data_IF_001398868225
#
_entry.id   IF_001398868225
#
_cell.length_a   1.000
_cell.length_b   1.000
_cell.length_c   1.000
_cell.angle_alpha   90.00
_cell.angle_beta   90.00
_cell.angle_gamma   90.00
#
_symmetry.space_group_name_H-M   'P 1'
#
loop_
_entity.id
_entity.type
_entity.pdbx_description
1 polymer ?
#
# COMPACT_ATOMS: atom_id res chain seq x y z
N UNK A 1 14.87 -6.35 21.42
CA UNK A 1 15.08 -5.18 20.12
C UNK A 1 14.51 -5.70 18.95
N UNK A 2 13.28 -4.83 18.30
CA UNK A 2 12.85 -4.72 17.22
C UNK A 2 13.65 -5.50 15.98
N UNK A 3 13.21 -6.03 15.39
CA UNK A 3 13.83 -6.82 14.30
C UNK A 3 13.56 -5.98 12.95
N UNK A 4 14.28 -5.03 12.00
CA UNK A 4 13.98 -4.24 11.27
C UNK A 4 13.94 -5.59 9.63
N UNK A 5 12.71 -5.35 9.44
CA UNK A 5 13.00 -6.20 8.30
C UNK A 5 13.11 -5.59 6.56
N UNK A 6 14.52 -5.30 6.75
CA UNK A 6 14.70 -4.86 5.44
C UNK A 6 14.57 -5.38 4.59
N UNK A 7 13.77 -4.62 3.40
CA UNK A 7 13.85 -5.06 1.45
C UNK A 7 12.15 -5.68 2.04
N UNK A 8 11.25 -6.08 3.15
CA UNK A 8 10.16 -6.35 3.19
C UNK A 8 8.95 -5.81 2.71
N UNK A 9 8.01 -5.52 2.22
CA UNK A 9 7.13 -4.74 1.49
C UNK A 9 5.76 -5.46 1.54
N UNK A 10 5.15 -4.72 2.84
CA UNK A 10 2.83 -5.05 1.90
C UNK A 10 2.93 -4.47 0.58
N UNK A 11 2.49 -4.89 -0.49
CA UNK A 11 2.60 -3.97 -1.57
C UNK A 11 0.66 -4.05 -1.89
N UNK A 12 0.60 -2.99 -2.20
CA UNK A 12 -1.02 -2.47 -2.30
C UNK A 12 -1.10 -2.31 -3.91
N UNK A 13 -1.84 -2.99 -4.42
CA UNK A 13 -2.26 -2.54 -5.79
C UNK A 13 -3.31 -1.76 -6.26
N UNK A 14 -3.21 -0.28 -6.80
CA UNK A 14 -4.51 0.24 -6.88
C UNK A 14 -5.31 -0.48 -8.00
N UNK A 15 -6.57 0.35 -8.12
CA UNK A 15 -6.85 -0.32 -9.49
C UNK A 15 -6.92 0.98 -10.81
N UNK A 16 -7.21 0.91 -11.84
CA UNK A 16 -6.95 1.48 -12.89
C UNK A 16 -7.66 0.38 -14.78
N UNK A 17 -8.50 -0.20 -14.46
CA UNK A 17 -8.82 -0.89 -15.31
C UNK A 17 -8.03 -1.58 -16.33
N UNK A 18 -7.59 -1.62 -17.59
CA UNK A 18 -7.05 -1.32 -18.72
C UNK A 18 -5.39 -1.38 -17.96
N UNK A 19 -5.55 0.02 -17.27
CA UNK A 19 -3.99 0.12 -16.72
C UNK A 19 -3.17 -0.63 -16.21
N UNK A 20 -3.97 -1.72 -15.49
CA UNK A 20 -3.36 -2.85 -14.95
C UNK A 20 -2.64 -3.94 -15.11
N UNK A 21 -2.38 -3.80 -16.67
CA UNK A 21 -1.05 -4.18 -17.43
C UNK A 21 0.01 -3.72 -16.99
N UNK A 22 0.26 -2.78 -16.50
CA UNK A 22 1.45 -1.79 -15.98
C UNK A 22 2.46 -2.52 -14.30
N UNK A 23 1.33 -3.52 -13.67
CA UNK A 23 1.18 -3.96 -12.87
C UNK A 23 2.37 -5.19 -12.91
N UNK A 24 2.22 -5.71 -14.20
CA UNK A 24 2.99 -7.10 -14.03
C UNK A 24 4.68 -6.54 -14.54
N UNK A 25 4.58 -5.41 -15.26
CA UNK A 25 5.93 -4.25 -15.41
C UNK A 25 6.62 -4.02 -14.16
N UNK A 26 5.72 -3.48 -12.73
CA UNK A 26 6.08 -3.49 -11.96
C UNK A 26 6.70 -4.42 -10.50
N UNK A 27 5.08 -6.00 -11.07
CA UNK A 27 6.39 -7.17 -10.07
C UNK A 27 7.84 -7.34 -10.56
N UNK A 28 7.79 -6.91 -11.80
CA UNK A 28 9.21 -7.96 -13.01
C UNK A 28 10.07 -6.81 -12.15
N UNK A 29 9.79 -5.90 -12.11
CA UNK A 29 10.69 -4.97 -11.40
C UNK A 29 11.05 -5.42 -10.04
N UNK A 30 10.11 -5.27 -9.20
CA UNK A 30 10.12 -5.78 -7.91
C UNK A 30 11.19 -7.52 -7.77
N UNK A 31 10.61 -7.99 -8.39
CA UNK A 31 11.91 -9.34 -8.28
C UNK A 31 13.18 -8.75 -9.01
N UNK A 32 13.16 -8.23 -9.91
CA UNK A 32 14.67 -8.05 -10.10
C UNK A 32 15.23 -7.21 -9.29
N UNK A 33 14.87 -6.48 -8.36
CA UNK A 33 15.24 -5.58 -7.39
C UNK A 33 15.13 -6.42 -6.23
N UNK A 34 14.86 -7.74 -5.96
CA UNK A 34 14.93 -8.74 -4.63
C UNK A 34 14.04 -8.31 -3.73
N UNK A 35 12.85 -7.76 -3.97
CA UNK A 35 11.86 -7.19 -3.08
C UNK A 35 10.46 -8.04 -3.60
N UNK A 36 10.05 -8.79 -2.15
CA UNK A 36 9.07 -10.06 -2.39
C UNK A 36 8.13 -9.63 -1.58
N UNK A 37 7.03 -9.12 -1.68
CA UNK A 37 5.60 -8.49 -1.17
C UNK A 37 5.40 -10.30 0.02
N UNK A 38 5.32 -10.03 1.42
CA UNK A 38 5.02 -10.00 2.27
C UNK A 38 3.82 -10.02 2.81
N UNK A 39 2.83 -8.91 2.54
CA UNK A 39 1.19 -8.90 2.16
C UNK A 39 1.10 -8.24 0.85
N UNK A 40 -0.15 -8.79 0.23
CA UNK A 40 -0.57 -8.23 -1.02
C UNK A 40 -2.16 -7.51 -0.73
N UNK A 41 -1.94 -6.65 -0.88
CA UNK A 41 -3.64 -5.95 -0.82
C UNK A 41 -3.81 -5.46 -2.48
N UNK A 42 -5.24 -5.38 -2.71
CA UNK A 42 -5.37 -5.17 -4.21
C UNK A 42 -6.92 -4.44 -4.29
N UNK A 43 -6.94 -3.47 -5.72
CA UNK A 43 -8.58 -3.08 -5.47
C UNK A 43 -8.83 -3.12 -7.21
N UNK A 44 -9.84 -3.23 -7.43
CA UNK A 44 -9.75 -3.16 -9.08
C UNK A 44 -9.31 -4.37 -9.64
N UNK A 45 -8.18 -3.94 -10.79
CA UNK A 45 -7.68 -4.32 -11.40
C UNK A 45 -6.48 -5.22 -10.49
N UNK A 46 -5.87 -4.14 -9.28
CA UNK A 46 -5.13 -4.25 -8.72
C UNK A 46 -5.59 -5.99 -7.53
N UNK A 47 -6.96 -5.68 -7.29
CA UNK A 47 -7.10 -7.32 -6.68
C UNK A 47 -6.63 -8.43 -7.54
N UNK A 48 -7.12 -8.15 -8.90
CA UNK A 48 -6.79 -9.42 -9.91
C UNK A 48 -5.36 -9.68 -9.95
N UNK A 49 -4.44 -8.63 -9.68
CA UNK A 49 -3.19 -9.26 -9.78
C UNK A 49 -2.50 -9.48 -7.95
N UNK A 50 -2.71 -9.07 -7.24
CA UNK A 50 -2.69 -9.34 -5.45
C UNK A 50 -3.21 -10.93 -5.95
N UNK A 51 -4.01 -11.16 -6.08
CA UNK A 51 -4.71 -12.66 -6.20
C UNK A 51 -4.21 -13.44 -6.79
N UNK A 52 -3.89 -13.38 -7.80
CA UNK A 52 -2.99 -14.07 -8.94
C UNK A 52 -1.51 -14.69 -8.58
N UNK A 53 -0.69 -13.19 -8.10
CA UNK A 53 0.66 -13.45 -6.94
C UNK A 53 0.26 -14.24 -6.35
N UNK A 54 -0.68 -14.34 -5.46
CA UNK A 54 -1.03 -14.95 -4.08
C UNK A 54 -1.35 -16.67 -4.27
N UNK A 55 -1.73 -16.77 -5.47
CA UNK A 55 -1.53 -18.48 -5.90
C UNK A 55 -0.74 -18.34 -6.45
N UNK A 56 -0.10 -17.96 -6.74
CA UNK A 56 1.84 -18.06 -7.11
C UNK A 56 1.92 -17.90 -8.89
N UNK A 57 0.84 -17.22 -9.42
CA UNK A 57 1.76 -16.37 -11.01
C UNK A 57 3.27 -15.78 -10.60
N UNK A 58 3.61 -15.95 -11.95
CA UNK A 58 5.02 -15.10 -11.74
C UNK A 58 4.93 -13.79 -12.47
N UNK A 59 5.44 -13.08 -12.80
CA UNK A 59 5.46 -11.49 -13.63
C UNK A 59 5.37 -11.65 -14.66
N UNK A 60 6.23 -12.59 -15.45
CA UNK A 60 5.86 -13.08 -16.75
C UNK A 60 3.89 -13.90 -17.09
N UNK A 61 3.99 -14.62 -15.90
CA UNK A 61 2.53 -15.41 -16.31
C UNK A 61 1.04 -14.16 -16.12
N UNK A 62 1.55 -13.57 -15.21
CA UNK A 62 0.93 -11.68 -15.18
C UNK A 62 0.96 -11.40 -16.30
N UNK A 63 1.94 -10.90 -16.89
CA UNK A 63 2.04 -10.28 -18.24
C UNK A 63 1.24 -11.04 -19.35
N UNK A 64 1.14 -12.26 -19.40
CA UNK A 64 0.38 -13.21 -20.45
C UNK A 64 -0.97 -13.13 -20.32
N UNK A 65 -1.47 -12.79 -18.77
CA UNK A 65 -2.96 -12.64 -18.82
C UNK A 65 -3.08 -11.21 -18.89
N UNK A 66 -2.78 -10.44 -18.97
CA UNK A 66 -2.83 -8.90 -19.46
C UNK A 66 -3.15 -8.72 -20.96
N UNK A 67 -1.91 -9.60 -21.69
CA UNK A 67 -2.26 -9.37 -22.95
C UNK A 67 -3.15 -10.36 -23.71
N UNK A 68 -3.84 -10.99 -23.14
CA UNK A 68 -4.75 -12.04 -23.38
C UNK A 68 -6.33 -11.52 -23.33
N UNK A 69 -6.28 -10.41 -22.12
CA UNK A 69 -7.62 -9.81 -21.87
C UNK A 69 -8.23 -9.43 -22.85
N UNK A 70 -9.38 -9.83 -23.09
CA UNK A 70 -10.19 -9.05 -24.29
C UNK A 70 -11.87 -8.39 -23.85
N UNK A 71 -12.59 -7.61 -24.30
CA UNK A 71 -13.61 -6.98 -23.74
C UNK A 71 -14.90 -8.39 -24.16
N UNK A 72 -14.47 -9.57 -24.19
CA UNK A 72 -15.50 -10.79 -24.12
C UNK A 72 -15.86 -11.08 -22.89
N UNK A 73 -14.58 -10.54 -22.08
CA UNK A 73 -14.63 -11.21 -20.76
C UNK A 73 -16.17 -9.99 -19.93
N UNK A 74 -16.56 -9.25 -20.70
CA UNK A 74 -17.67 -8.68 -19.91
C UNK A 74 -19.09 -8.41 -20.89
N UNK A 75 -19.20 -8.82 -22.08
CA UNK A 75 -20.24 -9.44 -22.95
C UNK A 75 -21.35 -10.12 -22.30
N UNK A 76 -21.78 -10.61 -21.01
CA UNK A 76 -22.84 -11.36 -20.57
C UNK A 76 -23.66 -10.53 -20.45
N UNK A 77 -24.05 -10.07 -21.30
CA UNK A 77 -25.44 -8.55 -21.62
C UNK A 77 -26.53 -8.73 -20.55
N UNK A 78 -26.75 -8.10 -19.58
CA UNK A 78 -28.02 -8.14 -19.23
C UNK A 78 -29.10 -7.28 -19.98
N UNK A 79 -29.17 -7.48 -20.86
CA UNK A 79 -30.97 -7.49 -21.47
C UNK A 79 -32.23 -7.98 -21.19
N UNK A 80 -32.32 -6.92 -19.86
CA UNK A 80 -33.50 -6.82 -18.88
C UNK A 80 -34.06 -5.57 -19.14
N UNK A 81 -35.38 -5.33 -19.63
CA UNK A 81 -36.30 -4.38 -19.12
C UNK A 81 -36.72 -3.57 -18.42
N UNK A 82 -35.98 -3.77 -17.57
CA UNK A 82 -35.77 -2.91 -16.34
C UNK A 82 -34.30 -2.34 -15.85
N UNK A 83 -34.17 -1.01 -16.20
CA UNK A 83 -33.06 -0.45 -16.77
C UNK A 83 -32.13 -0.78 -15.12
N UNK A 84 -31.09 -1.40 -15.36
CA UNK A 84 -29.77 -1.22 -14.13
C UNK A 84 -28.37 -1.10 -14.85
N UNK A 85 -27.85 -0.18 -14.94
CA UNK A 85 -26.76 0.70 -15.49
C UNK A 85 -25.61 -0.07 -15.52
N UNK A 86 -25.89 -1.45 -15.86
CA UNK A 86 -24.45 -2.36 -16.21
C UNK A 86 -24.36 -3.20 -16.94
N UNK A 87 -23.77 -3.35 -17.96
CA UNK A 87 -22.98 -4.03 -19.34
C UNK A 87 -23.24 -5.08 -19.03
N UNK A 88 -22.74 -5.81 -17.91
CA UNK A 88 -22.44 -6.78 -18.14
C UNK A 88 -22.47 -7.74 -16.52
N UNK A 89 -23.56 -9.03 -16.53
CA UNK A 89 -23.63 -9.59 -15.24
C UNK A 89 -22.35 -10.15 -14.23
N UNK A 90 -20.93 -10.38 -15.10
CA UNK A 90 -20.12 -10.47 -14.35
C UNK A 90 -19.57 -11.78 -14.00
N UNK A 91 -20.29 -12.89 -14.73
CA UNK A 91 -20.18 -14.09 -14.65
C UNK A 91 -19.16 -15.35 -15.56
N UNK A 92 -18.75 -14.53 -16.83
CA UNK A 92 -17.83 -14.74 -17.97
C UNK A 92 -16.67 -14.06 -16.97
N UNK A 93 -16.71 -13.31 -16.57
CA UNK A 93 -15.50 -12.70 -15.84
C UNK A 93 -15.50 -13.70 -14.55
N UNK A 94 -16.43 -14.22 -13.68
CA UNK A 94 -16.07 -14.66 -12.68
C UNK A 94 -15.42 -16.01 -13.01
N UNK A 95 -16.00 -17.15 -14.01
CA UNK A 95 -15.54 -18.46 -14.50
C UNK A 95 -13.92 -18.03 -15.18
N UNK A 96 -13.86 -17.23 -15.79
CA UNK A 96 -12.46 -16.65 -16.57
C UNK A 96 -11.14 -16.94 -15.56
N UNK A 97 -11.97 -15.93 -14.23
CA UNK A 97 -10.82 -15.78 -13.32
C UNK A 97 -10.39 -16.71 -12.14
N UNK A 98 -11.82 -17.40 -12.23
CA UNK A 98 -11.65 -19.01 -11.69
C UNK A 98 -10.96 -19.90 -11.79
N UNK A 99 -11.00 -20.35 -13.05
CA UNK A 99 -10.73 -20.68 -14.36
C UNK A 99 -8.99 -21.23 -13.87
N UNK A 100 -8.50 -19.63 -13.80
CA UNK A 100 -7.14 -19.02 -13.96
C UNK A 100 -6.52 -19.61 -13.06
N UNK A 101 -7.50 -19.10 -11.35
CA UNK A 101 -6.75 -19.40 -10.46
C UNK A 101 -7.01 -20.91 -9.98
N UNK A 102 -7.95 -21.66 -10.17
CA UNK A 102 -8.02 -23.06 -10.07
C UNK A 102 -6.64 -24.14 -11.18
N UNK A 103 -6.27 -23.38 -12.15
CA UNK A 103 -5.56 -24.06 -13.04
C UNK A 103 -4.27 -23.86 -12.29
N UNK A 104 -3.87 -23.16 -11.90
CA UNK A 104 -2.57 -22.49 -11.16
C UNK A 104 -2.54 -23.25 -9.80
N UNK A 105 -3.49 -23.27 -9.11
CA UNK A 105 -3.75 -23.86 -7.65
C UNK A 105 -3.56 -25.44 -7.71
N UNK A 106 -4.60 -26.03 -8.50
CA UNK A 106 -4.22 -27.28 -8.60
C UNK A 106 -3.28 -28.43 -9.42
N UNK A 107 -2.70 -27.49 -10.33
CA UNK A 107 -2.09 -28.37 -11.26
C UNK A 107 -2.39 -28.67 -12.24
N UNK A 108 -1.21 -30.34 -12.33
CA UNK A 108 -2.05 -31.35 -13.07
C UNK A 108 -3.35 -32.21 -12.63
N UNK A 109 -3.90 -31.31 -11.36
CA UNK A 109 -5.35 -32.06 -10.87
C UNK A 109 -6.42 -31.19 -11.05
N UNK A 110 -6.33 -29.89 -11.67
CA UNK A 110 -7.39 -29.19 -12.01
C UNK A 110 -8.61 -30.27 -13.35
N UNK A 111 -9.31 -29.91 -12.65
CA UNK A 111 -10.72 -30.35 -13.72
C UNK A 111 -11.65 -29.21 -13.61
N UNK A 112 -12.01 -28.88 -14.35
CA UNK A 112 -12.95 -27.94 -14.78
C UNK A 112 -14.60 -28.27 -14.09
N UNK A 113 -14.86 -27.47 -13.12
CA UNK A 113 -16.21 -27.78 -12.14
C UNK A 113 -16.18 -28.77 -11.45
N UNK A 114 -15.07 -29.35 -11.46
CA UNK A 114 -15.22 -30.51 -10.66
C UNK A 114 -13.84 -30.24 -9.15
N UNK A 115 -13.47 -29.36 -9.60
CA UNK A 115 -12.41 -28.63 -8.39
C UNK A 115 -13.68 -27.68 -7.37
N UNK A 116 -13.13 -27.67 -6.00
CA UNK A 116 -13.97 -26.99 -5.12
C UNK A 116 -13.14 -25.60 -5.39
N UNK A 117 -13.86 -24.26 -5.04
CA UNK A 117 -12.94 -23.04 -5.03
C UNK A 117 -12.25 -22.80 -4.06
N UNK A 118 -11.28 -21.78 -4.89
CA UNK A 118 -9.68 -21.81 -4.37
C UNK A 118 -10.64 -21.11 -3.28
N UNK A 119 -10.08 -20.63 -1.84
CA UNK A 119 -10.48 -19.72 -0.70
C UNK A 119 -9.17 -19.24 -0.16
N UNK A 120 -9.52 -17.71 0.77
CA UNK A 120 -8.41 -17.17 1.09
C UNK A 120 -7.55 -17.87 2.00
N UNK A 121 -7.97 -19.48 3.15
CA UNK A 121 -7.49 -19.61 3.85
C UNK A 121 -6.02 -21.14 2.63
N UNK A 122 -6.57 -21.10 1.88
CA UNK A 122 -5.87 -21.95 0.82
C UNK A 122 -4.46 -21.40 0.68
N UNK A 123 -4.44 -20.00 0.21
CA UNK A 123 -3.12 -19.03 -0.01
C UNK A 123 -1.80 -18.94 1.18
N UNK A 124 -0.87 -19.00 0.47
CA UNK A 124 -0.12 -19.20 1.65
C UNK A 124 0.71 -18.02 1.53
N UNK A 125 0.04 -16.95 0.89
CA UNK A 125 0.36 -15.14 1.04
C UNK A 125 -0.67 -14.28 1.43
N UNK A 126 -0.55 -13.39 2.73
CA UNK A 126 -1.30 -12.78 3.04
C UNK A 126 -2.31 -12.55 1.92
N UNK A 127 -3.37 -12.06 1.65
CA UNK A 127 -4.33 -11.05 0.94
C UNK A 127 -5.46 -10.81 1.08
N UNK A 128 -5.35 -9.48 0.99
CA UNK A 128 -6.66 -8.43 1.17
C UNK A 128 -6.88 -8.07 -0.05
N UNK A 129 -8.41 -8.21 0.07
CA UNK A 129 -9.26 -7.50 -1.36
C UNK A 129 -10.28 -6.43 -0.80
N UNK A 130 -10.08 -5.29 -1.22
CA UNK A 130 -10.74 -3.97 -0.95
C UNK A 130 -11.98 -4.28 -2.17
N UNK A 131 -13.07 -3.67 -1.36
CA UNK A 131 -14.86 -3.86 -1.86
C UNK A 131 -14.83 -2.32 -1.48
N UNK A 132 -16.25 -1.60 -1.92
CA UNK A 132 -16.85 -0.27 -1.16
C UNK A 132 -18.13 -1.16 -1.01
N UNK A 133 -18.68 -0.37 -0.18
CA UNK A 133 -20.06 -1.10 0.38
C UNK A 133 -21.18 -0.02 -0.16
N UNK A 134 -21.75 -0.16 -1.07
CA UNK A 134 -22.24 1.40 -1.30
C UNK A 134 -23.68 2.05 -0.73
N UNK A 135 -24.17 0.92 0.82
CA UNK A 135 -25.15 1.13 1.37
C UNK A 135 -24.86 2.12 2.46
N UNK A 136 -23.30 1.86 3.01
CA UNK A 136 -22.84 3.36 4.00
C UNK A 136 -21.14 4.08 3.27
N UNK A 137 -21.10 3.68 2.40
CA UNK A 137 -20.11 4.32 1.81
C UNK A 137 -18.58 3.83 2.53
N UNK A 138 -18.42 2.57 3.13
CA UNK A 138 -17.34 2.17 3.85
C UNK A 138 -16.44 0.80 2.75
N UNK A 139 -15.49 0.96 3.63
CA UNK A 139 -14.27 -0.44 2.82
C UNK A 139 -15.38 -1.80 3.38
N UNK A 140 -15.40 -3.07 2.57
CA UNK A 140 -15.82 -3.98 2.93
C UNK A 140 -14.65 -4.44 2.42
N UNK A 141 -13.57 -5.50 3.27
CA UNK A 141 -12.53 -6.18 2.74
C UNK A 141 -12.94 -7.84 2.46
N UNK A 142 -12.49 -8.78 1.61
CA UNK A 142 -12.21 -9.92 1.89
C UNK A 142 -10.83 -10.22 2.08
N UNK A 143 -10.11 -11.23 3.38
CA UNK A 143 -9.14 -11.49 3.54
C UNK A 143 -8.97 -12.69 3.91
N UNK A 144 -7.95 -13.35 4.16
CA UNK A 144 -7.08 -14.19 4.85
C UNK A 144 -7.45 -14.27 6.00
N UNK A 145 -7.75 -12.94 7.27
CA UNK A 145 -7.68 -12.28 8.43
C UNK A 145 -9.29 -12.92 8.78
N UNK A 146 -10.25 -11.84 7.83
CA UNK A 146 -11.91 -11.68 8.45
C UNK A 146 -12.64 -12.63 7.03
N UNK A 147 -12.39 -13.30 6.33
CA UNK A 147 -12.90 -14.35 5.40
C UNK A 147 -12.29 -15.59 4.84
N UNK A 148 -11.91 -16.15 5.50
CA UNK A 148 -10.70 -17.75 5.39
C UNK A 148 -11.26 -18.29 4.57
N UNK A 149 -12.88 -18.57 4.79
CA UNK A 149 -13.56 -19.77 4.01
C UNK A 149 -14.09 -18.92 2.75
N UNK A 150 -13.93 -17.91 2.45
CA UNK A 150 -14.42 -16.46 1.07
C UNK A 150 -13.98 -17.09 -0.14
N UNK A 151 -14.28 -17.07 -1.51
CA UNK A 151 -13.72 -17.29 -2.34
C UNK A 151 -13.14 -16.31 -3.04
N UNK A 152 -11.53 -16.55 -3.41
CA UNK A 152 -10.78 -15.57 -3.87
C UNK A 152 -11.34 -14.96 -5.21
N UNK A 153 -11.94 -16.04 -5.84
CA UNK A 153 -12.72 -15.65 -7.67
C UNK A 153 -13.52 -14.61 -7.36
N UNK A 154 -14.33 -14.66 -6.41
CA UNK A 154 -15.83 -14.16 -6.59
C UNK A 154 -15.62 -12.77 -5.48
N UNK A 155 -14.50 -12.64 -4.75
CA UNK A 155 -13.78 -11.34 -4.19
C UNK A 155 -13.43 -10.26 -4.54
N UNK A 156 -12.71 -10.95 -6.30
CA UNK A 156 -12.00 -10.14 -6.77
C UNK A 156 -12.54 -9.60 -7.83
N UNK A 157 -14.08 -10.81 -8.50
CA UNK A 157 -15.34 -10.41 -9.27
C UNK A 157 -16.08 -8.91 -8.34
N UNK A 158 -16.03 -9.18 -7.12
CA UNK A 158 -16.95 -7.64 -6.13
C UNK A 158 -15.93 -6.62 -6.36
N UNK A 159 -14.40 -7.16 -6.27
CA UNK A 159 -13.58 -6.11 -6.32
C UNK A 159 -13.80 -5.32 -7.82
N UNK A 160 -14.32 -5.88 -8.84
CA UNK A 160 -14.01 -5.48 -9.91
C UNK A 160 -15.22 -4.51 -10.43
N UNK A 161 -16.51 -4.94 -10.03
CA UNK A 161 -17.46 -4.30 -10.34
C UNK A 161 -17.98 -2.98 -10.46
N UNK A 162 -16.95 -2.35 -11.66
CA UNK A 162 -17.13 -0.80 -12.10
C UNK A 162 -18.43 -0.40 -12.39
N UNK A 163 -19.02 0.42 -11.78
CA UNK A 163 -20.17 1.27 -12.12
C UNK A 163 -20.53 1.12 -13.59
N UNK A 164 -21.51 1.01 -14.42
CA UNK A 164 -21.58 1.11 -15.83
C UNK A 164 -21.27 -0.43 -16.67
N UNK A 165 -19.66 -0.69 -15.93
CA UNK A 165 -19.52 -2.17 -16.97
C UNK A 165 -20.11 -3.19 -15.85
N UNK A 166 -20.11 -3.68 -15.22
CA UNK A 166 -20.23 -4.53 -14.15
C UNK A 166 -21.33 -4.52 -13.06
N UNK A 167 -22.25 -5.29 -12.98
CA UNK A 167 -23.39 -5.14 -12.07
C UNK A 167 -23.00 -5.28 -10.49
N UNK A 168 -22.79 -4.89 -9.70
CA UNK A 168 -23.09 -4.75 -7.98
C UNK A 168 -23.42 -6.15 -7.54
N UNK A 169 -22.77 -6.68 -6.57
CA UNK A 169 -22.88 -8.23 -5.72
C UNK A 169 -24.07 -7.35 -4.44
N UNK A 170 -24.84 -8.31 -4.14
CA UNK A 170 -24.94 -8.66 -2.82
C UNK A 170 -24.36 -9.42 -1.87
N UNK A 171 -24.23 -9.03 -0.90
CA UNK A 171 -23.37 -9.76 -0.34
C UNK A 171 -23.74 -9.87 1.23
N UNK A 172 -24.65 -10.51 2.11
CA UNK A 172 -25.16 -10.26 3.32
C UNK A 172 -26.06 -9.10 3.50
N UNK A 173 -27.15 -8.66 2.58
CA UNK A 173 -27.76 -7.23 2.34
C UNK A 173 -26.90 -6.14 1.93
N UNK A 174 -25.57 -6.64 1.71
CA UNK A 174 -24.28 -5.19 1.57
C UNK A 174 -24.17 -5.28 0.24
N UNK A 175 -24.61 -4.03 -0.78
CA UNK A 175 -24.46 -3.76 -2.23
C UNK A 175 -23.09 -3.25 -2.23
N UNK A 176 -22.12 -4.07 -2.55
CA UNK A 176 -20.75 -3.94 -2.66
C UNK A 176 -20.27 -3.82 -4.57
N UNK A 177 -19.76 -3.06 -4.69
CA UNK A 177 -18.46 -2.29 -6.14
C UNK A 177 -17.59 -2.28 -5.65
N UNK A 178 -16.96 -1.90 -7.07
CA UNK A 178 -15.59 -1.96 -7.28
C UNK A 178 -15.10 -1.06 -6.00
N UNK A 179 -13.76 -1.36 -5.32
CA UNK A 179 -12.98 -0.72 -4.37
C UNK A 179 -12.44 0.47 -4.82
N UNK A 180 -12.23 0.81 -6.09
CA UNK A 180 -11.68 2.07 -6.21
C UNK A 180 -12.19 2.85 -6.19
N UNK A 181 -13.32 3.13 -5.48
CA UNK A 181 -14.19 3.97 -5.41
C UNK A 181 -13.88 4.84 -3.90
N UNK A 182 -12.91 3.93 -3.20
CA UNK A 182 -12.10 4.22 -1.84
C UNK A 182 -10.49 4.95 -2.15
N UNK A 183 -10.49 5.02 -3.40
CA UNK A 183 -9.03 5.53 -4.05
C UNK A 183 -9.19 6.72 -3.49
N UNK A 184 -9.83 7.52 -3.03
CA UNK A 184 -9.85 9.01 -1.90
C UNK A 184 -9.15 8.40 -0.87
N UNK A 185 -8.88 7.45 -0.21
CA UNK A 185 -7.93 7.23 1.00
C UNK A 185 -7.02 6.32 0.72
N UNK A 186 -5.41 5.98 1.35
CA UNK A 186 -4.40 5.26 1.26
C UNK A 186 -4.69 4.06 1.51
N UNK A 187 -4.76 3.01 0.71
CA UNK A 187 -5.13 1.50 0.69
C UNK A 187 -4.55 0.88 2.12
N UNK A 188 -3.46 1.48 2.82
CA UNK A 188 -3.33 0.80 4.01
C UNK A 188 -4.34 0.92 5.16
N UNK A 189 -5.09 2.24 5.45
CA UNK A 189 -5.50 2.93 5.92
C UNK A 189 -7.17 1.92 5.93
N UNK A 190 -7.74 1.54 5.13
CA UNK A 190 -8.84 0.89 4.69
C UNK A 190 -8.82 -0.47 5.16
N UNK A 191 -8.04 -0.95 6.07
CA UNK A 191 -7.61 -2.20 6.17
C UNK A 191 -6.84 -2.33 7.60
N UNK A 192 -7.62 -3.10 9.42
CA UNK A 192 -6.88 -2.95 10.67
C UNK A 192 -5.33 -4.00 10.11
N UNK A 193 -5.68 -5.07 9.41
CA UNK A 193 -4.64 -5.85 9.13
C UNK A 193 -3.48 -5.24 8.75
N UNK A 194 -3.56 -4.28 7.29
CA UNK A 194 -2.53 -4.15 6.91
C UNK A 194 -1.91 -2.60 7.47
N UNK A 195 -2.90 -2.13 8.07
CA UNK A 195 -2.48 -1.00 9.24
C UNK A 195 -1.47 -1.50 10.49
N UNK A 196 -1.64 -2.39 10.35
CA UNK A 196 -1.04 -3.19 11.82
C UNK A 196 0.50 -3.72 10.88
N UNK A 197 1.05 -3.69 9.65
CA UNK A 197 1.86 -4.18 8.89
C UNK A 197 3.20 -4.00 9.45
N UNK A 198 3.71 -4.91 10.12
CA UNK A 198 5.41 -4.37 11.04
C UNK A 198 6.09 -4.82 9.47
N UNK A 199 6.27 -5.22 7.90
CA UNK A 199 6.94 -4.33 6.86
C UNK A 199 6.21 -3.06 6.32
N UNK A 200 7.14 -2.33 5.58
CA UNK A 200 6.77 -1.25 4.68
C UNK A 200 5.47 -1.18 3.81
N UNK A 201 5.41 -0.50 3.67
CA UNK A 201 4.09 0.05 2.77
C UNK A 201 4.88 0.56 1.32
N UNK A 202 4.23 -0.52 0.38
CA UNK A 202 4.24 0.12 -0.99
C UNK A 202 3.10 0.22 -1.63
N UNK A 203 2.71 1.38 -2.15
CA UNK A 203 1.32 1.59 -2.75
C UNK A 203 1.31 2.16 -3.66
N UNK A 204 0.80 1.11 -4.77
CA UNK A 204 0.75 1.20 -6.29
C UNK A 204 0.15 1.68 -6.78
N UNK A 205 -0.33 2.83 -7.23
CA UNK A 205 -1.68 4.20 -8.19
C UNK A 205 -1.09 3.61 -9.82
N UNK A 206 -2.50 3.99 -10.33
CA UNK A 206 -2.02 3.84 -11.64
C UNK A 206 -2.84 5.22 -12.12
N UNK A 207 -2.40 5.99 -12.95
CA UNK A 207 -2.72 7.49 -12.97
C UNK A 207 -2.73 7.37 -14.94
N UNK A 208 -3.14 8.52 -15.63
CA UNK A 208 -2.85 8.48 -16.61
C UNK A 208 -2.85 10.04 -16.94
N UNK A 209 -2.29 10.38 -18.33
CA UNK A 209 -2.18 11.93 -19.18
C UNK A 209 -3.30 12.23 -19.55
N UNK A 210 -4.48 11.35 -20.20
CA UNK A 210 -5.48 11.86 -20.94
C UNK A 210 -6.51 12.88 -20.59
N UNK A 211 -6.04 13.84 -21.44
CA UNK A 211 -6.90 15.59 -21.56
C UNK A 211 -8.22 15.06 -21.94
N UNK A 212 -9.23 15.20 -21.45
CA UNK A 212 -10.32 14.84 -22.24
C UNK A 212 -10.62 15.54 -23.24
N UNK A 213 -11.71 15.02 -24.08
CA UNK A 213 -12.63 15.90 -24.82
C UNK A 213 -13.90 15.91 -24.58
N UNK A 214 -14.97 17.09 -24.66
CA UNK A 214 -16.52 16.57 -24.45
C UNK A 214 -17.31 16.20 -25.47
N UNK A 215 -16.34 15.75 -26.76
CA UNK A 215 -17.19 15.33 -27.83
C UNK A 215 -17.47 13.63 -28.07
N UNK A 216 -16.89 12.53 -26.79
CA UNK A 216 -17.83 11.73 -27.32
C UNK A 216 -18.12 11.23 -25.74
N UNK A 217 -19.10 10.39 -25.24
CA UNK A 217 -19.58 10.32 -23.99
C UNK A 217 -18.65 8.84 -23.08
N UNK A 218 -17.58 8.69 -24.09
CA UNK A 218 -16.76 7.72 -23.08
C UNK A 218 -15.81 8.34 -22.81
N UNK A 219 -15.22 9.18 -23.63
CA UNK A 219 -14.25 10.39 -23.89
C UNK A 219 -14.17 10.54 -22.32
N UNK A 220 -15.85 11.86 -22.26
CA UNK A 220 -15.99 12.75 -21.00
C UNK A 220 -15.75 11.76 -19.71
N UNK A 221 -16.38 10.51 -19.88
CA UNK A 221 -16.02 9.58 -18.61
C UNK A 221 -14.95 9.46 -18.50
N UNK A 222 -14.25 9.30 -18.95
CA UNK A 222 -12.72 8.80 -18.52
C UNK A 222 -11.99 10.05 -17.86
N UNK A 223 -12.46 11.03 -18.60
CA UNK A 223 -11.66 12.27 -18.33
C UNK A 223 -12.29 12.72 -16.74
N UNK A 224 -13.27 12.45 -16.36
CA UNK A 224 -13.72 12.71 -14.91
C UNK A 224 -12.94 11.59 -14.38
N UNK A 225 -13.27 10.14 -14.67
CA UNK A 225 -12.60 9.08 -13.97
C UNK A 225 -11.05 9.82 -14.04
N UNK A 226 -10.00 10.18 -14.91
CA UNK A 226 -8.86 10.80 -14.86
C UNK A 226 -8.46 11.65 -13.83
N UNK A 227 -9.65 13.00 -13.97
CA UNK A 227 -9.46 13.56 -12.95
C UNK A 227 -9.86 13.15 -11.51
N UNK A 228 -10.28 12.52 -11.30
CA UNK A 228 -11.10 12.42 -9.77
C UNK A 228 -9.80 11.26 -9.34
N UNK A 229 -9.27 10.35 -10.01
CA UNK A 229 -8.25 9.72 -9.52
C UNK A 229 -6.72 10.26 -9.29
N UNK A 230 -6.39 10.94 -10.02
CA UNK A 230 -5.29 11.92 -10.63
C UNK A 230 -5.46 12.88 -8.97
N UNK A 231 -6.54 13.73 -8.59
CA UNK A 231 -6.99 14.35 -7.65
C UNK A 231 -6.38 13.69 -6.20
N UNK A 232 -6.64 12.39 -6.25
CA UNK A 232 -7.12 11.53 -5.27
C UNK A 232 -5.59 10.81 -4.60
N UNK A 233 -4.95 10.92 -5.90
CA UNK A 233 -3.43 10.07 -5.58
C UNK A 233 -2.76 11.93 -5.30
N UNK A 234 -2.88 12.67 -5.77
CA UNK A 234 -2.01 13.92 -5.64
C UNK A 234 -1.81 14.28 -4.07
N UNK A 235 -3.45 14.26 -3.60
CA UNK A 235 -3.99 14.37 -1.90
C UNK A 235 -2.94 13.22 -0.96
N UNK A 236 -2.90 12.67 -0.92
CA UNK A 236 -1.95 10.92 -0.56
C UNK A 236 -0.46 11.15 -0.82
N UNK A 237 -0.36 11.67 -1.87
CA UNK A 237 0.99 11.97 -2.20
C UNK A 237 1.64 13.10 -1.00
N UNK A 238 0.70 14.04 -0.98
CA UNK A 238 1.22 15.34 -0.32
C UNK A 238 1.20 15.11 1.14
N UNK A 239 0.36 14.55 1.59
CA UNK A 239 0.03 14.12 2.69
C UNK A 239 0.92 12.70 3.38
N UNK A 240 1.05 12.05 2.66
CA UNK A 240 1.76 10.53 2.85
C UNK A 240 3.03 10.27 2.60
N UNK A 241 3.44 10.84 1.17
CA UNK A 241 4.80 10.76 0.57
C UNK A 241 5.96 10.81 1.11
N UNK A 242 6.29 11.59 2.07
CA UNK A 242 7.24 12.13 2.75
C UNK A 242 7.38 11.40 4.00
N UNK A 243 6.66 10.49 4.83
CA UNK A 243 6.43 9.58 5.66
C UNK A 243 7.45 8.23 5.70
N UNK A 244 8.11 7.64 6.59
CA UNK A 244 8.95 6.86 6.70
C UNK A 244 8.31 5.48 5.82
N UNK A 245 7.40 4.61 6.81
CA UNK A 245 7.28 3.59 6.57
C UNK A 245 5.82 3.67 5.58
N UNK A 246 5.58 4.26 4.55
CA UNK A 246 4.85 4.40 3.65
C UNK A 246 5.46 5.28 2.22
N UNK A 247 5.72 3.85 1.38
CA UNK A 247 6.32 4.33 0.08
C UNK A 247 5.24 4.00 -1.06
N UNK A 248 5.04 5.24 -2.11
CA UNK A 248 4.15 5.10 -2.89
C UNK A 248 4.91 4.96 -4.27
N UNK A 249 4.55 4.25 -5.42
CA UNK A 249 4.89 4.44 -6.62
C UNK A 249 3.35 5.08 -7.21
N UNK A 250 3.85 6.05 -8.31
CA UNK A 250 2.72 5.79 -9.32
C UNK A 250 3.19 5.94 -10.70
N UNK A 251 2.23 5.21 -11.35
CA UNK A 251 2.84 4.62 -12.71
C UNK A 251 1.64 5.20 -13.92
N UNK A 252 2.52 6.61 -14.04
CA UNK A 252 1.81 6.68 -15.56
C UNK A 252 2.15 6.30 -16.85
N UNK A 253 0.11 5.88 -16.89
CA UNK A 253 -0.18 4.72 -18.32
C UNK A 253 -0.31 5.03 -19.59
N UNK A 254 0.13 6.97 -19.39
CA UNK A 254 -0.29 7.39 -20.78
C UNK A 254 -1.80 8.15 -21.39
N UNK A 255 -1.82 7.77 -22.33
CA UNK A 255 -3.30 8.52 -22.88
C UNK A 255 -4.05 7.16 -23.37
N UNK A 256 -4.56 6.36 -21.99
CA UNK A 256 -5.92 5.42 -22.10
C UNK A 256 -6.62 5.27 -21.63
N UNK A 257 -7.57 5.14 -22.84
CA UNK A 257 -9.08 5.07 -21.97
C UNK A 257 -9.22 3.88 -21.36
N UNK A 258 -9.38 3.93 -20.35
CA UNK A 258 -9.63 2.81 -19.04
C UNK A 258 -10.20 1.42 -19.68
N UNK A 259 -11.99 2.26 -20.14
CA UNK A 259 -12.63 0.82 -20.41
C UNK A 259 -12.36 0.51 -21.98
N UNK A 260 -11.26 0.65 -22.90
CA UNK A 260 -11.13 0.24 -24.18
C UNK A 260 -10.38 -0.70 -24.04
N UNK A 261 -11.02 -2.20 -23.71
CA UNK A 261 -10.16 -3.83 -23.41
C UNK A 261 -10.13 -4.41 -24.68
N UNK A 262 -10.27 -3.56 -25.86
CA UNK A 262 -9.67 -4.03 -27.51
C UNK A 262 -8.23 -3.49 -27.69
N UNK A 263 -7.95 -3.06 -26.64
CA UNK A 263 -6.11 -1.67 -26.74
C UNK A 263 -5.35 -2.79 -27.52
N UNK A 264 -4.75 -2.25 -28.88
CA UNK A 264 -3.62 -3.16 -29.06
C UNK A 264 -2.66 -3.55 -28.17
N UNK A 265 -2.15 -4.90 -28.46
CA UNK A 265 -0.93 -5.56 -28.14
C UNK A 265 0.39 -4.99 -28.01
N UNK A 266 0.83 -4.21 -28.87
CA UNK A 266 2.08 -3.60 -28.83
C UNK A 266 1.87 -2.46 -27.62
N UNK A 267 0.71 -1.80 -28.03
CA UNK A 267 0.21 -0.46 -26.57
C UNK A 267 -0.06 -1.37 -25.29
N UNK A 268 -0.67 -2.50 -25.23
CA UNK A 268 -0.19 -2.98 -23.87
C UNK A 268 1.04 -3.47 -23.85
N UNK A 269 1.50 -3.79 -24.56
CA UNK A 269 3.36 -4.24 -24.12
C UNK A 269 4.06 -3.23 -23.78
N UNK A 270 3.26 -2.00 -24.21
CA UNK A 270 4.58 -0.44 -23.71
C UNK A 270 3.87 -0.19 -22.44
N UNK A 271 2.75 -0.47 -22.06
CA UNK A 271 2.19 -0.08 -20.92
C UNK A 271 2.95 -1.07 -19.52
N UNK A 272 3.21 -1.82 -19.77
CA UNK A 272 4.17 -3.07 -19.18
C UNK A 272 5.68 -2.38 -18.87
N UNK A 273 5.89 -2.53 -20.27
CA UNK A 273 7.29 -1.51 -20.16
C UNK A 273 8.04 -0.91 -18.86
N UNK A 274 6.09 0.02 -19.74
CA UNK A 274 6.52 1.55 -19.19
C UNK A 274 6.51 1.46 -16.97
N UNK A 275 5.49 0.20 -16.60
CA UNK A 275 5.38 -0.28 -15.26
C UNK A 275 6.83 -0.52 -14.88
N UNK A 276 7.62 -1.25 -16.05
CA UNK A 276 8.98 -1.82 -14.96
C UNK A 276 9.86 -0.91 -15.60
N UNK A 277 9.88 0.02 -15.97
CA UNK A 277 11.09 1.35 -16.13
C UNK A 277 10.71 2.25 -15.16
N UNK A 278 9.42 3.18 -14.83
CA UNK A 278 8.86 3.38 -13.43
C UNK A 278 9.40 3.05 -12.19
N UNK A 279 9.13 1.82 -12.43
CA UNK A 279 9.38 1.16 -10.73
C UNK A 279 11.15 1.14 -10.50
N UNK A 280 11.49 0.52 -12.06
CA UNK A 280 13.17 1.28 -11.48
C UNK A 280 13.58 2.31 -11.26
N UNK A 281 13.56 3.10 -11.92
CA UNK A 281 13.26 4.80 -11.63
C UNK A 281 12.93 5.33 -10.14
N UNK A 282 11.98 4.89 -9.69
CA UNK A 282 11.50 5.19 -8.16
C UNK A 282 12.21 4.71 -7.63
N UNK A 283 12.50 3.10 -7.49
CA UNK A 283 13.60 2.72 -6.57
C UNK A 283 15.09 3.75 -6.52
N UNK A 284 15.65 3.79 -7.89
CA UNK A 284 17.49 3.99 -8.17
C UNK A 284 17.21 5.40 -7.85
N UNK A 285 16.13 6.37 -8.29
CA UNK A 285 16.37 8.19 -8.42
C UNK A 285 15.64 8.58 -6.62
N UNK A 286 13.98 8.22 -6.55
CA UNK A 286 13.36 8.66 -5.54
C UNK A 286 13.36 8.20 -4.34
N UNK A 287 13.70 7.09 -3.89
CA UNK A 287 13.62 6.30 -2.75
C UNK A 287 14.68 6.68 -1.87
N UNK A 288 16.19 6.54 -2.42
CA UNK A 288 17.10 6.67 -2.19
C UNK A 288 17.17 8.13 -1.20
N UNK A 289 16.40 9.08 -1.93
CA UNK A 289 16.68 10.86 -1.66
C UNK A 289 15.64 10.95 -0.44
N UNK A 290 14.83 9.68 -0.41
CA UNK A 290 13.51 9.83 0.71
C UNK A 290 13.64 9.59 1.75
N UNK A 291 14.74 8.56 1.39
CA UNK A 291 15.29 7.91 2.69
C UNK A 291 16.37 8.33 3.37
N UNK A 292 17.19 9.06 2.48
CA UNK A 292 18.23 9.86 3.44
C UNK A 292 17.52 11.26 3.94
N UNK A 293 16.99 11.96 3.67
CA UNK A 293 16.09 12.78 4.24
C UNK A 293 15.24 11.94 5.84
N UNK A 294 14.81 11.08 5.52
CA UNK A 294 14.52 10.31 7.21
C UNK A 294 15.56 10.06 8.20
N UNK A 295 16.81 9.69 7.29
CA UNK A 295 17.84 8.97 7.89
C UNK A 295 18.44 10.39 8.71
N UNK A 296 18.45 12.01 8.03
CA UNK A 296 18.93 12.63 8.95
C UNK A 296 18.35 13.57 9.76
N UNK A 297 16.79 13.67 9.93
CA UNK A 297 15.83 13.67 10.80
C UNK A 297 16.14 12.72 11.70
N UNK A 298 16.14 11.28 11.84
CA UNK A 298 16.83 10.79 12.83
C UNK A 298 17.89 10.53 13.31
N UNK A 299 18.84 10.96 12.48
CA UNK A 299 20.40 11.69 13.09
C UNK A 299 20.25 12.72 14.31
N UNK A 300 19.14 13.52 13.84
CA UNK A 300 19.33 15.16 14.35
C UNK A 300 18.48 14.52 16.03
N UNK A 301 17.62 13.83 15.83
CA UNK A 301 16.67 12.81 17.01
C UNK A 301 17.53 12.18 18.05
N UNK A 302 18.53 11.28 17.05
CA UNK A 302 19.52 10.38 17.69
C UNK A 302 20.87 11.34 19.06
N UNK A 303 21.14 12.34 18.15
CA UNK A 303 22.08 13.61 18.34
C UNK A 303 21.73 14.01 20.36
N UNK A 304 20.33 14.60 19.91
CA UNK A 304 19.63 15.03 21.19
C UNK A 304 19.65 14.07 22.00
N UNK A 305 18.78 12.68 21.82
CA UNK A 305 18.90 11.63 22.97
C UNK A 305 20.62 11.21 23.41
N UNK A 306 21.24 11.60 22.83
CA UNK A 306 22.86 11.14 23.16
C UNK A 306 23.06 12.55 24.04
N UNK A 307 22.63 14.06 24.08
CA UNK A 307 23.36 15.10 24.44
C UNK A 307 22.61 14.37 25.61
N UNK A 308 21.17 14.29 25.96
CA UNK A 308 20.44 13.83 27.47
C UNK A 308 21.08 13.16 27.81
N UNK A 309 21.62 11.78 27.35
CA UNK A 309 22.24 10.52 27.73
C UNK A 309 23.47 10.99 28.82
N UNK A 310 24.38 12.50 28.06
CA UNK A 310 25.23 12.91 28.37
C UNK A 310 24.82 13.80 29.41
N UNK A 311 23.67 14.31 29.75
CA UNK A 311 23.43 15.21 30.84
C UNK A 311 23.39 13.83 31.92
N UNK A 312 22.37 13.22 31.72
CA UNK A 312 22.12 11.58 33.00
C UNK A 312 23.02 11.58 33.37
N UNK A 313 24.24 11.16 33.00
CA UNK A 313 25.23 10.26 33.29
C UNK A 313 26.42 11.74 34.49
N UNK A 314 26.16 12.96 33.64
CA UNK A 314 26.42 13.40 34.48
C UNK A 314 25.69 14.43 36.12
N UNK A 315 24.82 13.61 35.68
CA UNK A 315 23.41 14.45 37.12
C UNK A 315 22.95 16.18 36.79
N UNK A 316 23.17 16.48 35.43
CA UNK A 316 22.92 17.60 35.22
C UNK A 316 21.25 17.27 34.77
N UNK A 317 20.30 17.01 35.55
CA UNK A 317 19.20 16.60 34.90
C UNK A 317 18.27 17.82 34.49
N UNK A 318 18.36 19.09 34.58
CA UNK A 318 17.36 19.98 34.47
C UNK A 318 18.05 20.64 32.96
N UNK A 319 19.33 19.98 32.65
CA UNK A 319 20.00 20.26 31.79
C UNK A 319 18.82 19.17 30.06
N UNK A 320 19.21 17.87 30.98
CA UNK A 320 18.86 16.62 29.76
C UNK A 320 17.06 17.33 29.78
N UNK A 321 16.22 17.60 30.85
CA UNK A 321 14.77 18.10 30.97
C UNK A 321 14.26 19.02 29.59
N UNK A 322 15.48 20.21 29.95
CA UNK A 322 15.54 21.38 28.67
C UNK A 322 15.70 20.70 27.40
N UNK A 323 16.57 20.03 27.23
CA UNK A 323 17.10 19.48 26.08
C UNK A 323 16.02 18.34 25.45
N UNK A 324 15.41 17.50 26.06
CA UNK A 324 14.28 16.94 25.25
C UNK A 324 13.10 17.46 24.99
N UNK A 325 12.50 19.08 25.73
CA UNK A 325 11.91 19.92 25.19
C UNK A 325 12.19 20.67 24.08
N UNK A 326 13.77 20.79 23.97
CA UNK A 326 13.83 21.67 22.81
C UNK A 326 13.71 20.31 21.18
N UNK A 327 14.40 19.10 21.73
CA UNK A 327 13.94 18.23 20.78
C UNK A 327 12.75 18.49 19.90
N UNK A 328 11.41 18.57 21.11
CA UNK A 328 10.16 18.85 20.52
C UNK A 328 9.72 19.96 19.81
N UNK A 329 10.64 20.91 19.98
CA UNK A 329 10.38 22.09 19.30
C UNK A 329 11.14 21.51 17.88
N UNK A 330 11.97 21.21 17.83
CA UNK A 330 12.64 20.97 16.09
C UNK A 330 11.81 19.50 15.35
N UNK A 331 11.47 18.82 16.74
CA UNK A 331 10.29 17.32 15.88
C UNK A 331 8.98 18.03 15.36
N UNK A 332 8.46 19.37 15.70
CA UNK A 332 7.28 19.64 15.17
C UNK A 332 7.06 19.82 13.82
N UNK A 333 8.06 20.11 12.84
CA UNK A 333 7.98 19.80 11.36
C UNK A 333 7.83 18.80 10.81
N UNK A 334 8.47 17.93 11.51
CA UNK A 334 9.12 16.40 11.20
C UNK A 334 8.20 15.71 11.86
N UNK A 335 6.76 15.81 12.75
CA UNK A 335 6.36 14.54 13.28
C UNK A 335 5.45 14.01 12.19
N UNK A 336 5.08 14.44 11.51
CA UNK A 336 4.28 13.28 10.64
C UNK A 336 5.13 12.53 9.63
N UNK A 337 6.02 13.03 9.58
CA UNK A 337 7.18 11.89 8.46
C UNK A 337 7.34 11.23 9.92
N UNK A 338 8.29 10.75 10.83
CA UNK A 338 8.71 9.99 11.49
C UNK A 338 7.55 8.80 11.72
N UNK A 339 8.30 7.85 12.15
CA UNK A 339 7.40 6.38 12.76
C UNK A 339 6.54 7.19 14.02
N UNK A 340 5.41 6.78 13.72
CA UNK A 340 4.72 6.71 14.37
C UNK A 340 4.78 6.48 16.13
N UNK A 341 5.11 5.10 15.90
CA UNK A 341 5.71 4.48 17.37
C UNK A 341 6.97 5.04 18.31
N UNK A 342 7.91 5.92 17.04
CA UNK A 342 9.20 6.47 17.42
C UNK A 342 8.22 7.87 18.36
N UNK A 343 7.39 8.70 17.64
CA UNK A 343 7.52 9.54 18.43
C UNK A 343 6.45 9.36 19.75
N UNK A 344 5.57 8.56 19.77
CA UNK A 344 4.99 7.98 20.95
C UNK A 344 5.70 7.40 22.18
N UNK A 345 6.59 6.84 21.49
CA UNK A 345 8.06 6.43 22.15
C UNK A 345 8.87 8.09 23.16
N UNK A 346 8.98 8.88 22.63
CA UNK A 346 9.51 9.75 22.37
C UNK A 346 8.64 11.20 23.53
N UNK A 347 7.57 10.60 22.98
CA UNK A 347 6.36 11.61 24.10
C UNK A 347 6.43 10.52 25.36
N UNK A 348 5.96 9.42 25.40
CA UNK A 348 6.14 8.61 27.19
C UNK A 348 7.69 9.32 27.51
N UNK A 349 9.04 8.98 26.79
CA UNK A 349 10.16 9.25 27.59
C UNK A 349 10.38 10.68 28.09
N UNK A 350 9.73 12.00 27.28
CA UNK A 350 9.52 13.03 27.82
C UNK A 350 8.55 13.38 29.43
N UNK A 351 7.51 12.72 29.25
CA UNK A 351 7.01 12.66 30.15
C UNK A 351 7.30 12.12 31.79
N UNK A 352 8.02 11.03 31.52
CA UNK A 352 9.06 10.10 32.14
C UNK A 352 9.99 11.27 32.84
N UNK A 353 10.60 11.82 32.04
CA UNK A 353 11.87 12.55 32.00
C UNK A 353 11.32 13.53 33.25
N UNK A 354 10.12 14.47 33.07
CA UNK A 354 9.83 15.64 33.02
C UNK A 354 9.24 15.13 34.83
N UNK A 355 8.33 14.06 34.88
CA UNK A 355 8.10 13.74 36.24
C UNK A 355 9.38 13.42 37.07
N UNK A 356 10.34 12.41 37.13
CA UNK A 356 11.32 12.14 37.43
C UNK A 356 12.14 13.75 38.01
N UNK A 357 12.32 14.43 37.37
CA UNK A 357 13.40 15.51 37.60
C UNK A 357 12.51 16.55 38.52
N UNK A 358 12.58 16.68 40.12
CA UNK A 358 13.02 17.21 40.50
C UNK A 358 13.76 18.71 40.80
N UNK A 359 13.10 19.91 41.24
CA UNK A 359 13.90 20.98 41.92
C UNK A 359 14.25 20.56 42.90
N UNK A 360 15.88 20.98 43.08
CA UNK A 360 16.50 20.58 44.63
C UNK A 360 17.01 22.02 45.09
N UNK A 361 17.24 22.02 46.41
CA UNK A 361 18.02 23.49 46.90
C UNK A 361 19.41 23.75 46.04
N UNK A 362 19.63 25.28 45.91
CA UNK A 362 20.64 25.76 45.69
C UNK A 362 21.08 25.64 43.75
N UNK A 363 19.75 25.34 43.29
CA UNK A 363 19.77 24.89 41.85
C UNK A 363 20.24 23.57 41.19
N UNK A 364 20.28 22.68 41.83
CA UNK A 364 20.71 21.20 41.80
C UNK A 364 19.06 20.59 41.87
N UNK A 365 19.52 19.78 40.76
CA UNK A 365 17.98 18.99 40.15
C UNK A 365 18.59 17.62 41.23
N UNK A 366 17.61 17.02 41.22
CA UNK A 366 17.26 15.31 41.60
C UNK A 366 16.61 14.46 40.86
N UNK A 367 16.69 13.31 40.05
CA UNK A 367 16.19 12.50 39.59
C UNK A 367 15.47 11.84 40.72
N UNK A 368 14.27 11.15 40.30
CA UNK A 368 13.70 9.93 41.37
C UNK A 368 13.97 8.54 40.99
N UNK A 369 13.37 8.44 39.28
CA UNK A 369 14.33 7.23 39.45
C UNK A 369 15.13 7.38 37.79
N UNK A 370 16.57 7.34 38.25
CA UNK A 370 17.24 7.12 37.07
C UNK A 370 17.69 6.29 36.66
N UNK A 371 17.38 4.43 37.21
CA UNK A 371 17.69 3.50 36.53
C UNK A 371 16.72 3.64 35.28
N UNK A 372 15.60 3.60 35.76
CA UNK A 372 14.35 3.67 34.74
C UNK A 372 14.41 4.05 33.50
N UNK A 373 14.44 6.02 34.24
CA UNK A 373 14.63 6.73 33.10
C UNK A 373 15.82 6.65 31.85
N UNK A 374 16.98 5.87 32.63
CA UNK A 374 18.21 5.99 31.79
C UNK A 374 18.33 4.54 30.45
N UNK A 375 17.65 3.56 31.42
CA UNK A 375 16.76 2.02 30.69
C UNK A 375 16.17 2.87 29.27
N UNK A 376 15.12 3.32 29.80
CA UNK A 376 14.12 4.16 28.55
C UNK A 376 14.80 4.91 27.57
N UNK A 377 16.15 5.42 27.69
CA UNK A 377 15.94 6.12 26.86
C UNK A 377 17.30 5.74 26.33
N UNK A 378 18.01 4.67 26.70
CA UNK A 378 18.95 4.01 25.98
C UNK A 378 18.24 2.73 25.06
N UNK A 379 17.16 2.61 25.22
CA UNK A 379 16.25 1.63 24.43
C UNK A 379 15.64 2.67 23.50
N UNK A 380 15.42 3.99 23.34
CA UNK A 380 15.43 4.75 22.56
C UNK A 380 16.78 5.04 21.77
N UNK A 381 17.48 5.25 22.03
CA UNK A 381 18.74 4.90 21.32
C UNK A 381 19.05 3.94 20.32
N UNK A 382 18.86 2.71 21.12
CA UNK A 382 19.50 1.23 20.23
C UNK A 382 18.27 1.29 19.52
N UNK A 383 16.69 1.63 19.29
CA UNK A 383 16.00 1.70 18.47
C UNK A 383 16.05 2.30 17.40
N UNK A 384 16.44 3.60 17.80
CA UNK A 384 16.57 4.98 16.59
C UNK A 384 17.80 4.64 16.18
N UNK A 385 18.87 4.10 16.43
CA UNK A 385 20.00 3.29 15.63
C UNK A 385 19.39 2.41 14.68
N UNK A 386 19.18 1.62 15.24
CA UNK A 386 18.32 0.41 13.98
C UNK A 386 17.83 0.97 13.19
N UNK A 387 16.61 1.66 13.24
CA UNK A 387 15.91 2.72 12.04
C UNK A 387 17.11 3.37 11.09
N UNK A 388 17.95 4.21 11.51
CA UNK A 388 19.36 4.55 10.60
C UNK A 388 19.68 3.61 10.03
N UNK A 389 20.31 2.63 10.60
CA UNK A 389 21.15 1.61 9.86
C UNK A 389 19.97 0.79 8.94
N UNK A 390 18.67 0.34 9.13
CA UNK A 390 18.00 0.26 7.90
C UNK A 390 17.48 0.89 6.95
N UNK A 391 17.67 2.45 7.25
CA UNK A 391 17.26 2.96 6.26
C UNK A 391 18.75 3.17 5.28
N UNK A 392 20.16 2.76 6.17
CA UNK A 392 21.13 3.15 5.58
C UNK A 392 21.10 2.03 4.29
N UNK A 393 20.70 0.89 4.58
CA UNK A 393 20.65 -0.35 3.76
C UNK A 393 19.92 -0.17 2.71
N UNK A 394 19.21 0.90 2.22
CA UNK A 394 18.09 0.90 1.74
C UNK A 394 18.77 2.21 0.33
N UNK A 395 19.31 3.02 1.19
CA UNK A 395 20.26 3.92 0.43
C UNK A 395 21.09 3.01 -0.44
N UNK A 396 22.14 2.50 0.05
CA UNK A 396 23.11 1.64 -0.03
C UNK A 396 22.24 0.65 -1.58
N UNK A 397 21.45 0.08 -1.46
CA UNK A 397 20.72 -1.00 -1.79
C UNK A 397 20.44 -0.25 -3.49
N UNK A 398 19.95 0.80 -3.06
CA UNK A 398 19.24 1.32 -4.63
C UNK A 398 19.95 2.66 -4.86
N UNK A 399 21.25 3.44 -4.60
CA UNK A 399 22.07 4.08 -5.14
C UNK A 399 23.11 3.62 -6.26
N UNK A 400 23.29 2.18 -6.38
CA UNK A 400 23.94 1.50 -6.86
C UNK A 400 23.43 1.28 -7.81
#
# INVERSE_FOLDING_TARGET
MREYNDFKYACLFGGGAIRGAAHAGVLKALHKLGIEPTLLAGSSVGSMVAALYAVGFTDEELAQVFLSVNFELFRDISLGFNNKFALSKGNVFLEWFRDLIERKYYGVAYLKGQCRPVTFKDLKKNLVIITTNMNNFSCREFSSFETPDFEVALAVRISCCMPGLMRAYNFNDELLVDGDLMKGKPMWYLSKNIQNSVDRILEIRLEGTFSGSDQKPLEYVNGMYTCMTSSETSFIKDLYGKCDNYDYLVVDTGDVVVVDFNYPLDKRQAIIDNGYKQTIDYFTQYLPIKKQRISDIYLNILDELRKIQGFMLRKKYTAAKNCIQELFILLLPEKDIIDSELLNALLAFQKLLSSNVKAGLLGRSKCLNVSTTTEVLNNLISDLTGRISSLEKYIEKFSN
#
